data_IF_068048366093
#
_entry.id   IF_068048366093
#
_cell.length_a   1.000
_cell.length_b   1.000
_cell.length_c   1.000
_cell.angle_alpha   90.00
_cell.angle_beta   90.00
_cell.angle_gamma   90.00
#
_symmetry.space_group_name_H-M   'P 1'
#
loop_
_entity.id
_entity.type
_entity.pdbx_description
1 polymer ?
#
# COMPACT_ATOMS: atom_id res chain seq x y z
N UNK A 1 62.77 -28.54 -25.00
CA UNK A 1 62.40 -27.64 -23.59
C UNK A 1 61.93 -26.88 -23.70
N UNK A 2 61.51 -25.53 -24.83
CA UNK A 2 60.86 -24.61 -24.66
C UNK A 2 59.66 -24.58 -24.75
N UNK A 3 59.30 -25.54 -25.66
CA UNK A 3 58.09 -25.97 -25.44
C UNK A 3 57.05 -26.86 -24.67
N UNK A 4 57.57 -27.20 -24.05
CA UNK A 4 57.21 -28.12 -23.20
C UNK A 4 56.60 -27.54 -22.39
N UNK A 5 57.71 -26.46 -21.81
CA UNK A 5 57.01 -25.68 -21.04
C UNK A 5 56.00 -24.63 -21.14
N UNK A 6 56.05 -24.40 -22.57
CA UNK A 6 55.02 -23.38 -22.79
C UNK A 6 53.64 -24.39 -22.77
N UNK A 7 53.47 -25.43 -22.89
CA UNK A 7 52.17 -26.67 -23.04
C UNK A 7 51.69 -26.52 -21.54
N UNK A 8 53.31 -26.80 -20.88
CA UNK A 8 53.01 -27.24 -19.24
C UNK A 8 51.95 -25.61 -18.60
N UNK A 9 52.51 -24.42 -19.33
CA UNK A 9 51.72 -23.14 -18.39
C UNK A 9 50.56 -22.91 -19.42
N UNK A 10 49.85 -23.51 -20.22
CA UNK A 10 48.98 -23.52 -20.97
C UNK A 10 48.05 -24.30 -20.25
N UNK A 11 48.74 -25.55 -19.82
CA UNK A 11 47.74 -26.24 -18.84
C UNK A 11 47.30 -25.82 -17.77
N UNK A 12 48.44 -25.40 -16.94
CA UNK A 12 48.15 -24.45 -15.31
C UNK A 12 47.45 -23.87 -15.75
N UNK A 13 47.11 -22.35 -16.77
CA UNK A 13 46.75 -21.40 -16.95
C UNK A 13 44.72 -21.89 -17.00
N UNK A 14 44.51 -23.20 -17.92
CA UNK A 14 43.52 -23.18 -17.97
C UNK A 14 42.95 -24.06 -16.78
N UNK A 15 43.89 -24.65 -16.21
CA UNK A 15 43.28 -25.53 -14.98
C UNK A 15 42.93 -23.76 -13.67
N UNK A 16 44.14 -23.34 -13.65
CA UNK A 16 43.19 -21.86 -12.50
C UNK A 16 42.36 -21.06 -12.72
N UNK A 17 42.26 -21.44 -14.63
CA UNK A 17 40.73 -20.48 -14.73
C UNK A 17 39.90 -21.48 -14.38
N UNK A 18 40.16 -22.84 -14.61
CA UNK A 18 38.79 -23.54 -14.36
C UNK A 18 38.42 -23.85 -12.35
N UNK A 19 39.72 -23.67 -11.81
CA UNK A 19 39.30 -23.79 -10.78
C UNK A 19 39.05 -22.46 -9.97
N UNK A 20 39.50 -21.09 -10.82
CA UNK A 20 38.39 -20.28 -10.00
C UNK A 20 37.30 -19.97 -10.59
N UNK A 21 36.46 -20.50 -11.59
CA UNK A 21 35.04 -20.23 -11.92
C UNK A 21 34.20 -21.91 -11.88
N UNK A 22 35.04 -22.91 -11.66
CA UNK A 22 34.01 -24.10 -10.94
C UNK A 22 34.53 -24.51 -9.59
N UNK A 23 35.44 -24.90 -9.03
CA UNK A 23 35.64 -24.44 -7.27
C UNK A 23 35.39 -23.66 -7.04
N UNK A 24 35.50 -22.23 -6.72
CA UNK A 24 35.27 -21.10 -6.31
C UNK A 24 33.65 -20.53 -6.54
N UNK A 25 32.36 -21.53 -7.27
CA UNK A 25 31.25 -20.65 -6.97
C UNK A 25 30.50 -21.24 -5.78
N UNK A 26 30.45 -20.66 -4.95
CA UNK A 26 29.74 -21.78 -3.39
C UNK A 26 27.90 -21.81 -3.92
N UNK A 27 27.20 -20.63 -4.75
CA UNK A 27 26.31 -20.87 -5.36
C UNK A 27 25.60 -22.34 -6.15
N UNK A 28 26.95 -23.01 -6.78
CA UNK A 28 26.49 -23.98 -7.24
C UNK A 28 26.25 -25.72 -6.24
N UNK A 29 27.11 -25.21 -4.76
CA UNK A 29 27.12 -26.07 -4.28
C UNK A 29 26.11 -26.17 -3.29
N UNK A 30 26.11 -25.05 -2.52
CA UNK A 30 25.05 -25.04 -1.22
C UNK A 30 23.85 -24.89 -1.67
N UNK A 31 23.01 -25.38 -0.89
CA UNK A 31 21.51 -25.57 -0.44
C UNK A 31 20.98 -23.90 -0.03
N UNK A 32 20.14 -23.34 0.09
CA UNK A 32 19.05 -22.34 0.58
C UNK A 32 19.12 -23.20 2.14
N UNK A 33 19.20 -22.60 3.05
CA UNK A 33 19.27 -23.43 4.66
C UNK A 33 18.10 -22.38 4.87
N UNK A 34 17.89 -20.74 5.21
CA UNK A 34 16.57 -20.22 5.31
C UNK A 34 16.09 -19.02 4.45
N UNK A 35 14.95 -18.51 4.57
CA UNK A 35 14.35 -17.66 3.92
C UNK A 35 13.60 -16.79 4.97
N UNK A 36 14.42 -15.41 4.88
CA UNK A 36 14.19 -14.09 5.80
C UNK A 36 13.25 -13.46 5.04
N UNK A 37 11.87 -13.36 5.45
CA UNK A 37 10.74 -12.85 5.27
C UNK A 37 10.48 -11.37 5.73
N UNK A 38 10.64 -10.46 5.57
CA UNK A 38 10.39 -9.22 6.06
C UNK A 38 9.66 -8.35 5.51
N UNK A 39 8.52 -7.78 6.36
CA UNK A 39 7.12 -6.98 6.03
C UNK A 39 7.85 -5.87 7.15
N UNK A 40 7.83 -4.67 5.75
CA UNK A 40 8.55 -3.49 6.74
C UNK A 40 7.24 -2.39 7.44
N UNK A 41 6.36 -2.74 7.05
CA UNK A 41 4.83 -1.53 7.41
C UNK A 41 4.16 -2.60 8.14
N UNK A 42 4.77 -3.50 8.66
CA UNK A 42 3.71 -4.53 9.71
C UNK A 42 3.50 -3.77 10.72
N UNK A 43 3.70 -2.93 11.56
CA UNK A 43 3.42 -2.10 12.44
C UNK A 43 1.94 -0.95 12.09
N UNK A 44 2.46 -0.40 10.82
CA UNK A 44 1.03 0.67 10.26
C UNK A 44 -0.35 -0.40 9.88
N UNK A 45 -0.19 -1.40 9.47
CA UNK A 45 -0.64 -2.09 8.69
C UNK A 45 -0.49 -3.53 8.56
N UNK A 46 -1.96 -4.45 8.79
CA UNK A 46 -1.70 -5.93 8.96
C UNK A 46 -2.07 -6.74 7.58
N UNK A 47 -2.40 -6.13 5.93
CA UNK A 47 -3.00 -6.47 4.98
C UNK A 47 -2.30 -8.05 4.50
N UNK A 48 -1.04 -8.31 4.66
CA UNK A 48 -0.19 -9.07 4.33
C UNK A 48 0.98 -9.72 5.34
N UNK A 49 1.20 -11.16 5.98
CA UNK A 49 2.24 -11.34 7.25
C UNK A 49 3.09 -12.21 6.56
N UNK A 50 4.39 -12.12 6.92
CA UNK A 50 5.35 -13.03 7.07
C UNK A 50 5.14 -14.67 6.47
N UNK A 51 4.09 -14.88 7.22
CA UNK A 51 3.78 -16.27 6.95
C UNK A 51 2.74 -16.79 5.63
N UNK A 52 1.74 -15.52 4.71
CA UNK A 52 1.18 -15.70 3.96
C UNK A 52 2.24 -15.92 2.87
N UNK A 53 3.28 -14.75 2.88
CA UNK A 53 4.56 -14.66 2.03
C UNK A 53 4.36 -16.07 1.79
N UNK A 54 4.95 -16.66 3.13
CA UNK A 54 5.63 -17.99 2.70
C UNK A 54 4.67 -18.98 2.07
N UNK A 55 3.72 -18.91 2.28
CA UNK A 55 2.48 -19.98 2.15
C UNK A 55 2.29 -19.63 0.34
N UNK A 56 2.71 -18.35 -0.16
CA UNK A 56 2.13 -17.74 -1.34
C UNK A 56 3.56 -18.59 -2.56
N UNK A 57 4.75 -18.41 -1.80
CA UNK A 57 6.08 -18.99 -2.14
C UNK A 57 5.82 -20.74 -2.01
N UNK A 58 5.41 -21.58 -1.07
CA UNK A 58 5.17 -22.98 -1.18
C UNK A 58 4.11 -22.83 -2.14
N UNK A 59 3.08 -22.61 -2.40
CA UNK A 59 1.60 -22.92 -3.63
C UNK A 59 2.51 -22.67 -5.14
N UNK A 60 3.20 -21.96 -5.32
CA UNK A 60 3.99 -21.81 -6.01
C UNK A 60 5.38 -22.25 -6.71
N UNK A 61 5.88 -23.48 -5.81
CA UNK A 61 6.58 -24.15 -5.93
C UNK A 61 7.84 -23.41 -6.11
N UNK A 62 8.17 -21.91 -5.34
CA UNK A 62 9.24 -21.23 -5.25
C UNK A 62 9.76 -20.89 -3.62
N UNK A 63 9.57 -21.68 -2.90
CA UNK A 63 10.20 -21.65 -1.33
C UNK A 63 11.13 -21.76 -1.78
N UNK A 64 12.44 -21.13 -1.49
CA UNK A 64 13.31 -21.76 -1.40
C UNK A 64 14.38 -22.11 -0.63
N UNK A 65 14.04 -22.55 0.78
CA UNK A 65 14.57 -23.76 1.60
C UNK A 65 14.36 -24.70 0.79
N UNK A 66 16.15 -25.92 1.06
CA UNK A 66 16.69 -26.95 0.31
C UNK A 66 16.70 -26.94 -0.87
N UNK A 67 16.51 -25.86 -1.85
CA UNK A 67 16.44 -25.83 -3.41
C UNK A 67 18.05 -25.30 -3.41
N UNK A 68 18.59 -25.63 -4.41
CA UNK A 68 20.50 -25.22 -4.52
C UNK A 68 20.68 -23.60 -4.76
N UNK A 69 21.15 -22.66 -4.20
CA UNK A 69 20.77 -21.53 -4.38
C UNK A 69 21.53 -21.20 -6.32
N UNK A 70 21.96 -21.72 -6.95
CA UNK A 70 21.80 -21.63 -8.13
C UNK A 70 20.58 -21.98 -8.73
N UNK A 71 19.84 -22.64 -8.32
CA UNK A 71 18.48 -22.81 -9.27
C UNK A 71 17.35 -21.52 -8.27
N UNK A 72 17.22 -21.11 -7.60
CA UNK A 72 17.10 -20.16 -6.73
C UNK A 72 16.49 -18.73 -8.01
N UNK A 73 15.40 -18.54 -8.68
CA UNK A 73 15.22 -17.63 -9.32
C UNK A 73 14.46 -16.25 -8.82
N UNK A 74 15.40 -15.31 -7.82
CA UNK A 74 14.62 -14.34 -6.80
C UNK A 74 13.73 -13.34 -7.70
N UNK A 75 13.77 -13.02 -9.10
CA UNK A 75 13.19 -12.08 -10.05
C UNK A 75 11.56 -13.43 -10.29
N UNK A 76 11.45 -14.52 -10.29
CA UNK A 76 10.49 -15.10 -10.27
C UNK A 76 9.71 -15.34 -8.88
N UNK A 77 10.70 -14.85 -7.99
CA UNK A 77 9.65 -14.90 -6.43
C UNK A 77 8.82 -13.55 -6.25
N UNK A 78 10.00 -12.35 -6.84
CA UNK A 78 9.19 -11.35 -7.00
C UNK A 78 7.89 -10.91 -8.22
N UNK A 79 8.00 -11.67 -9.27
CA UNK A 79 7.11 -11.56 -9.69
C UNK A 79 5.79 -12.48 -9.81
N UNK A 80 5.84 -13.35 -8.92
CA UNK A 80 4.64 -14.39 -8.27
C UNK A 80 4.07 -13.03 -7.25
N UNK A 81 5.31 -12.77 -6.56
CA UNK A 81 4.75 -11.54 -5.11
C UNK A 81 3.61 -10.63 -5.52
N UNK A 82 4.47 -10.23 -6.19
CA UNK A 82 3.70 -8.92 -7.13
C UNK A 82 2.10 -9.06 -8.06
N UNK A 83 1.76 -9.98 -7.74
CA UNK A 83 0.51 -10.62 -8.41
C UNK A 83 -0.69 -10.25 -6.78
N UNK A 84 -0.07 -10.44 -5.81
CA UNK A 84 -0.59 -10.01 -4.40
C UNK A 84 -0.99 -8.62 -4.81
N UNK A 85 -2.65 -8.34 -4.64
CA UNK A 85 -3.36 -6.56 -4.44
C UNK A 85 -2.97 -6.06 -3.27
N UNK A 86 -2.12 -6.93 -2.24
CA UNK A 86 -2.02 -6.11 -1.29
C UNK A 86 0.00 -5.45 -0.99
N UNK A 87 -0.13 -6.28 -1.94
CA UNK A 87 1.39 -6.11 -2.11
C UNK A 87 2.14 -4.77 -2.66
N UNK A 88 2.83 -4.07 -2.72
CA UNK A 88 3.30 -2.54 -3.18
C UNK A 88 4.65 -3.06 -3.66
N UNK A 89 5.85 -3.18 -3.20
CA UNK A 89 6.96 -3.51 -3.55
C UNK A 89 7.85 -4.35 -2.76
N UNK A 90 7.95 -5.01 -3.60
CA UNK A 90 9.08 -6.38 -3.43
C UNK A 90 10.83 -6.10 -3.62
N UNK A 91 11.36 -6.58 -2.99
CA UNK A 91 12.78 -7.27 -3.20
C UNK A 91 12.95 -8.36 -2.83
N UNK A 92 13.89 -9.31 -3.21
CA UNK A 92 14.35 -10.68 -3.20
C UNK A 92 15.89 -10.43 -3.36
N UNK A 93 16.69 -11.41 -2.67
CA UNK A 93 18.18 -11.26 -3.23
C UNK A 93 19.17 -12.56 -2.52
N UNK A 94 19.87 -13.10 -2.91
CA UNK A 94 20.50 -14.25 -2.49
C UNK A 94 21.83 -13.67 -1.34
N UNK A 95 22.50 -14.34 -0.01
CA UNK A 95 23.60 -14.24 0.30
C UNK A 95 24.71 -14.87 -0.15
N UNK A 96 26.11 -14.55 0.30
CA UNK A 96 27.05 -15.60 -0.15
C UNK A 96 26.89 -17.09 1.39
N UNK A 97 25.89 -16.35 2.71
CA UNK A 97 25.84 -17.47 3.77
C UNK A 97 24.60 -18.30 3.21
N UNK A 98 24.47 -18.77 2.52
CA UNK A 98 22.78 -19.43 1.65
C UNK A 98 22.05 -19.37 2.08
N UNK A 99 20.96 -18.16 2.63
CA UNK A 99 19.94 -17.49 3.13
C UNK A 99 19.45 -16.82 1.90
N UNK A 100 18.43 -17.28 0.98
CA UNK A 100 17.78 -15.69 0.79
C UNK A 100 16.69 -14.76 1.71
N UNK A 101 17.03 -13.60 1.11
CA UNK A 101 16.13 -12.46 1.56
C UNK A 101 15.03 -11.74 0.82
N UNK A 102 13.36 -11.66 1.42
CA UNK A 102 12.50 -11.60 0.65
C UNK A 102 11.90 -9.93 1.75
N UNK A 103 11.78 -9.09 1.16
CA UNK A 103 11.32 -8.02 2.05
C UNK A 103 10.60 -7.37 1.32
N UNK A 104 9.29 -6.80 1.77
CA UNK A 104 8.05 -6.93 0.95
C UNK A 104 7.64 -5.60 1.59
N UNK A 105 6.87 -4.45 1.06
CA UNK A 105 6.10 -3.65 1.79
C UNK A 105 4.62 -3.46 1.59
N UNK A 106 3.86 -3.62 2.23
CA UNK A 106 2.72 -3.37 1.76
C UNK A 106 2.15 -2.04 0.55
N UNK A 107 1.08 -2.40 0.58
CA UNK A 107 0.17 -1.71 0.19
C UNK A 107 -1.04 -0.93 1.08
N UNK A 108 -0.73 0.73 0.87
CA UNK A 108 -1.26 0.91 2.31
C UNK A 108 -2.79 1.44 1.41
N UNK A 109 -3.95 1.49 1.58
CA UNK A 109 -5.10 2.51 1.21
C UNK A 109 -5.67 3.68 1.94
N UNK A 110 -6.17 4.56 1.29
CA UNK A 110 -6.73 5.86 1.76
C UNK A 110 -7.71 5.95 2.16
N UNK A 111 -8.41 5.43 1.36
CA UNK A 111 -9.82 4.76 1.85
C UNK A 111 -10.72 3.66 1.36
N UNK A 112 -11.90 3.13 2.53
CA UNK A 112 -12.52 1.98 2.56
C UNK A 112 -13.99 2.59 1.34
N UNK A 113 -14.00 2.26 -0.03
CA UNK A 113 -15.58 2.14 -0.71
C UNK A 113 -16.39 0.75 -0.55
N UNK A 114 -17.34 1.82 -0.31
CA UNK A 114 -19.06 0.55 0.04
C UNK A 114 -20.06 1.68 -0.71
N UNK A 115 -20.09 1.14 -1.82
CA UNK A 115 -21.27 2.05 -3.12
C UNK A 115 -22.41 1.25 -3.05
N UNK A 116 -23.65 1.61 -3.11
CA UNK A 116 -24.84 1.00 -3.43
C UNK A 116 -25.10 0.10 -4.78
N UNK A 117 -24.46 0.01 -5.39
CA UNK A 117 -24.37 -0.93 -6.44
C UNK A 117 -23.44 -2.47 -5.90
N UNK A 118 -22.76 -2.43 -4.66
CA UNK A 118 -22.41 -3.40 -4.06
C UNK A 118 -20.71 -3.81 -4.12
N UNK A 119 -20.37 -3.01 -4.79
CA UNK A 119 -19.03 -2.72 -4.98
C UNK A 119 -18.27 -2.26 -3.15
N UNK A 120 -17.54 -3.00 -2.73
CA UNK A 120 -16.60 -3.14 -1.47
C UNK A 120 -15.25 -3.25 -1.56
N UNK A 121 -14.72 -2.55 -1.14
CA UNK A 121 -12.88 -2.84 -2.02
C UNK A 121 -12.05 -1.44 -1.16
N UNK A 122 -11.07 -1.33 -1.18
CA UNK A 122 -9.83 -0.20 -0.85
C UNK A 122 -9.41 0.59 -2.11
N UNK A 123 -9.06 1.71 -1.87
CA UNK A 123 -8.36 2.23 -2.85
C UNK A 123 -6.88 3.11 -2.23
N UNK A 124 -5.62 2.49 -2.74
CA UNK A 124 -4.56 2.88 -2.35
C UNK A 124 -4.15 4.57 -2.91
N UNK A 125 -2.68 5.26 -2.38
CA UNK A 125 -2.47 6.60 -2.67
C UNK A 125 -2.37 6.71 -4.16
N UNK A 126 -2.16 6.14 -5.15
CA UNK A 126 -2.50 5.56 -6.65
C UNK A 126 -3.50 5.22 -7.48
N UNK A 127 -4.71 5.35 -6.78
CA UNK A 127 -6.22 4.95 -7.12
C UNK A 127 -6.09 3.13 -7.43
N UNK A 128 -4.51 2.50 -7.16
CA UNK A 128 -5.13 1.17 -7.35
C UNK A 128 -6.19 0.88 -6.18
N UNK A 129 -7.43 -0.58 -6.60
CA UNK A 129 -7.99 -0.79 -5.97
C UNK A 129 -7.71 -2.10 -5.20
N UNK A 130 -7.63 -2.16 -4.33
CA UNK A 130 -7.77 -3.29 -3.32
C UNK A 130 -8.69 -3.79 -2.79
N UNK A 131 -8.88 -4.99 -3.02
CA UNK A 131 -10.11 -6.12 -2.48
C UNK A 131 -10.38 -5.85 -0.98
N UNK A 132 -11.47 -6.33 -0.49
CA UNK A 132 -12.01 -6.23 0.39
C UNK A 132 -11.46 -7.58 1.49
N UNK A 133 -10.81 -7.20 2.43
CA UNK A 133 -10.36 -8.09 3.60
C UNK A 133 -10.97 -8.03 5.49
N UNK A 134 -10.26 -9.29 5.72
CA UNK A 134 -11.55 -9.16 7.36
C UNK A 134 -10.61 -8.10 8.37
N UNK A 135 -9.19 -7.52 7.17
CA UNK A 135 -8.30 -6.49 8.42
C UNK A 135 -9.25 -5.48 8.39
N UNK A 136 -9.62 -4.88 9.72
CA UNK A 136 -10.31 -3.45 9.43
C UNK A 136 -8.51 -2.26 9.95
N UNK A 137 -8.78 -1.56 9.04
CA UNK A 137 -7.53 0.00 8.59
C UNK A 137 -8.57 0.81 9.52
N UNK A 138 -7.74 1.83 10.10
CA UNK A 138 -8.71 3.26 10.42
C UNK A 138 -8.59 3.97 9.07
N UNK A 139 -9.89 3.99 8.46
CA UNK A 139 -9.90 4.62 7.08
C UNK A 139 -10.94 5.62 7.14
N UNK A 140 -11.11 6.74 6.30
CA UNK A 140 -12.39 7.36 5.99
C UNK A 140 -13.03 6.42 4.88
N UNK A 141 -14.14 6.14 5.10
CA UNK A 141 -15.56 5.26 4.82
C UNK A 141 -16.13 5.84 3.41
N UNK A 142 -15.64 5.74 2.26
CA UNK A 142 -16.95 6.47 1.46
C UNK A 142 -18.04 5.25 0.76
N UNK A 143 -19.47 6.00 1.56
CA UNK A 143 -20.84 5.39 1.03
C UNK A 143 -21.47 6.10 -0.07
N UNK A 144 -22.77 5.56 -0.72
CA UNK A 144 -23.42 6.06 -1.56
C UNK A 144 -22.98 5.92 -2.78
N UNK A 145 -23.70 6.77 -4.14
CA UNK A 145 -23.31 6.26 -5.42
C UNK A 145 -22.10 6.37 -5.87
N UNK A 146 -21.22 5.11 -5.81
CA UNK A 146 -19.54 5.75 -6.27
C UNK A 146 -19.51 4.91 -7.36
N UNK A 147 -19.56 5.28 -8.70
CA UNK A 147 -18.50 4.60 -9.34
C UNK A 147 -17.16 4.34 -9.56
N UNK A 148 -16.46 3.36 -10.09
CA UNK A 148 -14.88 3.23 -9.97
C UNK A 148 -14.22 4.56 -10.27
N UNK A 149 -14.70 4.81 -11.04
CA UNK A 149 -14.63 6.38 -12.12
C UNK A 149 -14.92 7.55 -11.17
N UNK A 150 -15.76 7.73 -10.59
CA UNK A 150 -15.90 8.31 -9.26
C UNK A 150 -14.71 8.47 -8.73
N UNK A 151 -15.03 7.27 -7.62
CA UNK A 151 -13.52 6.89 -6.81
C UNK A 151 -12.51 7.46 -7.51
N UNK A 152 -11.89 7.37 -8.46
CA UNK A 152 -10.63 7.29 -8.42
C UNK A 152 -10.51 9.38 -9.12
N UNK A 153 -11.40 9.32 -9.68
CA UNK A 153 -11.55 10.97 -10.09
C UNK A 153 -11.66 11.68 -9.69
N UNK A 154 -12.90 11.76 -8.53
CA UNK A 154 -13.56 12.57 -7.24
C UNK A 154 -13.07 12.18 -5.57
N UNK A 155 -13.33 11.03 -5.53
CA UNK A 155 -12.48 11.09 -3.99
C UNK A 155 -11.00 10.70 -3.71
N UNK A 156 -10.54 10.06 -4.84
CA UNK A 156 -9.10 9.63 -4.32
C UNK A 156 -8.19 11.07 -3.96
N UNK A 157 -8.18 12.10 -4.57
CA UNK A 157 -7.90 13.83 -3.80
C UNK A 157 -8.21 13.58 -2.85
N UNK A 158 -9.46 13.49 -2.51
CA UNK A 158 -9.96 13.74 -1.17
C UNK A 158 -10.00 12.89 -0.12
N UNK A 159 -9.58 11.95 -0.29
CA UNK A 159 -8.81 10.94 0.60
C UNK A 159 -7.56 10.76 0.81
N UNK A 160 -6.77 11.54 0.12
CA UNK A 160 -5.30 11.64 -0.35
C UNK A 160 -4.88 13.24 0.99
N UNK A 161 -6.08 14.25 0.56
CA UNK A 161 -6.48 15.06 1.28
C UNK A 161 -6.49 15.03 2.74
N UNK A 162 -7.10 14.11 2.91
CA UNK A 162 -7.78 13.88 4.47
C UNK A 162 -6.81 12.66 5.26
N UNK A 163 -6.49 11.81 4.39
CA UNK A 163 -5.12 10.67 5.47
C UNK A 163 -4.11 11.61 5.59
N UNK A 164 -3.63 12.54 5.35
CA UNK A 164 -2.31 13.19 5.46
C UNK A 164 -2.18 14.31 5.49
N UNK A 165 -3.53 15.16 5.93
CA UNK A 165 -3.76 16.20 6.92
C UNK A 165 -4.02 15.59 8.46
N UNK A 166 -3.10 15.22 9.21
CA UNK A 166 -3.46 14.87 10.44
C UNK A 166 -4.36 15.19 11.71
N UNK A 167 -5.16 16.37 11.26
CA UNK A 167 -6.59 17.33 11.64
C UNK A 167 -7.58 16.36 11.26
N UNK A 168 -7.60 16.15 9.42
CA UNK A 168 -8.75 15.63 8.67
C UNK A 168 -8.82 14.18 9.59
N UNK A 169 -7.74 13.35 9.38
CA UNK A 169 -7.17 12.02 9.32
C UNK A 169 -8.11 11.43 10.50
N UNK A 170 -8.00 12.56 11.60
CA UNK A 170 -8.98 12.27 13.17
C UNK A 170 -9.46 13.21 13.05
N UNK A 171 -10.37 13.67 12.61
CA UNK A 171 -11.56 14.54 12.15
C UNK A 171 -13.04 13.54 11.59
N UNK A 172 -12.60 13.28 10.28
CA UNK A 172 -13.73 12.61 9.35
C UNK A 172 -13.53 10.83 9.38
N UNK A 173 -14.66 10.51 9.29
CA UNK A 173 -14.99 9.14 9.91
C UNK A 173 -15.56 8.69 8.54
N UNK A 174 -16.38 9.03 7.93
CA UNK A 174 -17.19 8.76 6.43
C UNK A 174 -17.36 9.76 5.75
N UNK A 175 -17.69 8.97 4.31
CA UNK A 175 -18.07 10.39 3.23
C UNK A 175 -19.10 9.91 3.05
N UNK A 176 -20.34 10.15 2.62
CA UNK A 176 -21.81 10.26 1.41
C UNK A 176 -21.55 10.73 0.38
N UNK A 177 -21.64 10.11 -0.86
CA UNK A 177 -22.35 10.38 -2.29
C UNK A 177 -23.12 10.36 -2.68
N UNK A 178 -24.30 11.19 -3.06
CA UNK A 178 -25.46 11.37 -3.25
C UNK A 178 -25.65 10.93 -4.72
N UNK A 179 -26.56 10.62 -5.34
CA UNK A 179 -27.18 10.43 -6.87
C UNK A 179 -26.60 11.64 -7.62
N UNK A 180 -26.22 12.73 -7.63
CA UNK A 180 -26.04 13.95 -8.10
C UNK A 180 -24.39 13.87 -7.90
N UNK A 181 -23.67 13.22 -7.07
CA UNK A 181 -22.57 13.36 -7.29
C UNK A 181 -21.72 14.37 -5.81
N UNK A 182 -23.22 14.74 -5.33
CA UNK A 182 -22.79 15.53 -4.17
C UNK A 182 -21.55 14.92 -3.35
N UNK A 183 -21.06 15.57 -2.55
CA UNK A 183 -20.25 15.42 -0.93
C UNK A 183 -20.77 15.42 0.44
N UNK A 184 -21.43 15.13 0.68
CA UNK A 184 -21.18 14.86 2.48
C UNK A 184 -19.89 14.05 3.29
N UNK A 185 -19.27 14.45 4.31
CA UNK A 185 -18.46 14.24 5.33
C UNK A 185 -19.53 14.53 6.53
N UNK A 186 -18.77 13.21 7.48
CA UNK A 186 -19.54 12.60 8.34
C UNK A 186 -17.91 13.06 9.53
N UNK A 187 -17.95 13.95 10.61
CA UNK A 187 -17.03 13.90 11.20
C UNK A 187 -17.60 13.12 12.54
N UNK A 188 -16.10 12.74 13.36
CA UNK A 188 -15.91 11.51 14.40
C UNK A 188 -16.65 12.01 15.47
N UNK A 189 -16.62 13.91 15.70
CA UNK A 189 -17.18 14.62 17.14
C UNK A 189 -18.01 15.50 16.42
N UNK A 190 -19.06 15.50 17.21
CA UNK A 190 -20.46 16.30 16.67
C UNK A 190 -21.99 15.42 15.74
N UNK A 191 -22.67 15.99 15.94
CA UNK A 191 -24.03 14.99 15.46
C UNK A 191 -23.76 15.72 14.20
N UNK A 192 -23.38 16.71 13.65
CA UNK A 192 -23.36 17.66 12.66
C UNK A 192 -22.53 16.63 11.58
N UNK A 193 -23.75 17.04 10.06
CA UNK A 193 -23.11 16.56 8.54
C UNK A 193 -23.05 18.02 8.09
N UNK A 194 -21.44 17.42 7.14
CA UNK A 194 -20.74 18.66 6.31
C UNK A 194 -21.03 18.45 5.10
N UNK A 195 -22.11 19.62 4.16
CA UNK A 195 -22.08 19.47 2.89
C UNK A 195 -21.26 20.09 2.53
N UNK A 196 -20.58 19.44 1.26
CA UNK A 196 -19.73 19.70 0.38
C UNK A 196 -20.19 20.06 -0.91
N UNK A 197 -21.01 19.69 -1.37
CA UNK A 197 -21.55 20.15 -2.56
C UNK A 197 -21.06 19.24 -3.68
N UNK A 198 -20.73 19.62 -4.88
CA UNK A 198 -19.67 19.06 -6.11
C UNK A 198 -18.09 19.26 -5.51
N UNK A 199 -17.46 17.76 -5.48
CA UNK A 199 -16.37 17.93 -5.23
C UNK A 199 -15.15 18.98 -6.20
N UNK A 200 -15.40 20.08 -5.61
CA UNK A 200 -14.36 21.18 -6.44
C UNK A 200 -13.99 22.06 -5.48
N UNK A 201 -12.46 22.23 -5.83
CA UNK A 201 -11.86 22.86 -4.55
C UNK A 201 -11.86 22.56 -2.91
N UNK A 202 -11.77 21.76 -2.84
CA UNK A 202 -12.49 20.90 -1.97
C UNK A 202 -11.11 21.32 -0.61
N UNK A 203 -9.91 21.22 -0.91
CA UNK A 203 -9.02 21.96 -0.36
C UNK A 203 -8.93 23.39 0.54
N UNK A 204 -9.82 24.09 -0.15
CA UNK A 204 -9.92 25.71 0.13
C UNK A 204 -11.50 25.22 1.31
N UNK A 205 -12.31 24.45 0.80
CA UNK A 205 -13.83 24.36 1.56
C UNK A 205 -13.28 23.79 2.65
N UNK A 206 -12.64 23.06 3.12
CA UNK A 206 -12.01 22.32 3.94
C UNK A 206 -11.40 23.64 5.09
N UNK A 207 -10.44 23.56 4.42
CA UNK A 207 -9.84 25.22 5.19
C UNK A 207 -10.62 25.93 5.70
N UNK A 208 -11.57 26.78 5.13
CA UNK A 208 -12.86 27.30 5.57
C UNK A 208 -13.51 26.38 6.96
N UNK A 209 -13.75 25.53 6.61
CA UNK A 209 -14.14 24.66 7.65
C UNK A 209 -13.31 24.54 9.02
N UNK A 210 -12.18 24.12 8.75
CA UNK A 210 -11.03 24.25 9.80
C UNK A 210 -11.17 25.23 10.76
N UNK A 211 -10.77 26.38 10.25
CA UNK A 211 -11.21 27.91 10.78
C UNK A 211 -12.68 28.09 11.27
N UNK A 212 -13.86 27.48 10.58
CA UNK A 212 -15.47 27.65 11.30
C UNK A 212 -14.92 26.87 12.75
N UNK A 213 -14.50 25.58 12.56
CA UNK A 213 -14.13 24.96 13.61
C UNK A 213 -13.26 25.40 14.90
N UNK A 214 -12.88 26.36 14.38
CA UNK A 214 -11.64 26.86 15.59
C UNK A 214 -12.54 28.18 15.98
N UNK A 215 -12.86 28.93 15.39
CA UNK A 215 -13.49 29.59 15.89
C UNK A 215 -15.09 30.20 16.07
N UNK A 216 -15.58 29.14 15.68
CA UNK A 216 -17.11 28.88 16.35
C UNK A 216 -17.49 27.77 17.05
N UNK A 217 -17.38 26.53 16.81
CA UNK A 217 -18.29 25.87 17.25
C UNK A 217 -17.49 25.11 18.72
N UNK A 218 -15.89 25.64 18.98
CA UNK A 218 -15.54 25.69 19.97
C UNK A 218 -15.50 26.31 21.23
N UNK A 219 -16.76 27.86 20.53
CA UNK A 219 -17.32 28.36 20.88
C UNK A 219 -18.77 28.24 21.69
N UNK A 220 -19.40 27.43 20.84
CA UNK A 220 -21.04 27.66 20.81
C UNK A 220 -21.21 26.17 20.74
N UNK A 221 -20.44 25.17 20.88
CA UNK A 221 -20.10 23.93 20.70
C UNK A 221 -20.67 23.12 19.62
N UNK A 222 -19.91 22.00 19.79
CA UNK A 222 -19.74 20.77 18.46
C UNK A 222 -21.64 20.43 18.12
N UNK A 223 -22.58 20.63 18.76
CA UNK A 223 -23.87 19.68 18.67
C UNK A 223 -24.72 20.92 18.58
N UNK A 224 -24.34 22.14 18.35
CA UNK A 224 -25.24 23.50 18.07
C UNK A 224 -25.59 23.13 16.92
N UNK A 225 -25.48 22.97 15.46
CA UNK A 225 -25.61 22.83 14.22
C UNK A 225 -25.81 21.11 13.92
N UNK A 226 -27.09 20.87 13.17
CA UNK A 226 -27.22 19.72 12.69
C UNK A 226 -26.45 19.02 11.29
N UNK A 227 -26.61 20.49 10.95
CA UNK A 227 -25.77 21.05 9.08
C UNK A 227 -24.75 22.08 9.06
N UNK A 228 -23.48 21.57 8.40
CA UNK A 228 -22.43 22.72 8.13
C UNK A 228 -22.50 22.88 6.55
N UNK A 229 -22.93 23.91 5.82
CA UNK A 229 -22.62 23.65 4.48
C UNK A 229 -21.60 24.48 3.88
N UNK A 230 -21.05 24.06 3.22
CA UNK A 230 -19.46 24.86 3.03
C UNK A 230 -19.36 24.78 0.69
N UNK A 231 -20.31 24.39 0.96
CA UNK A 231 -20.28 24.60 -0.70
C UNK A 231 -19.79 25.56 -1.85
N UNK A 232 -20.20 26.72 -1.04
CA UNK A 232 -20.32 28.46 -1.64
C UNK A 232 -19.12 28.93 -0.72
N UNK A 233 -18.21 29.55 -1.95
CA UNK A 233 -17.05 30.10 -1.52
C UNK A 233 -17.03 31.15 -0.14
N UNK A 234 -17.92 32.39 -0.60
CA UNK A 234 -18.28 33.31 0.51
C UNK A 234 -18.64 33.12 1.69
N UNK A 235 -19.13 32.00 2.33
CA UNK A 235 -20.37 31.65 3.03
C UNK A 235 -20.57 29.98 3.59
N UNK A 236 -20.78 30.38 5.16
CA UNK A 236 -21.22 28.89 5.31
C UNK A 236 -22.53 28.96 6.11
N UNK A 237 -23.46 27.93 5.35
CA UNK A 237 -24.70 28.23 6.25
C UNK A 237 -25.13 27.20 6.97
N UNK A 238 -25.41 27.59 8.62
CA UNK A 238 -25.45 26.55 9.27
C UNK A 238 -27.65 25.92 9.55
N UNK A 239 -27.88 24.71 10.18
CA UNK A 239 -28.68 24.44 9.73
C UNK A 239 -28.84 23.83 11.39
N UNK A 240 -29.88 24.03 12.75
CA UNK A 240 -29.27 23.97 13.91
C UNK A 240 -31.06 22.49 13.96
#
# INVERSE_FOLDING_TARGET
MKNLLKLLLLVLAVYLGLAVTVFNNPEVRQKCAAVDVIVKDSDVAGFITPLEIRTILKDSKLYPVGQKMSNINCAEIEKVLARNPFIDNITSYKTAGDHVYVTVTQRLPVMRIISDNGDNYYIDTRGKVMPHMHYSADLVVATGHISKQYAHSKLLPIGRLLKYDKFWDNQIEQINVDSAGNVELFPRIGDHVVYIGQPVRVTQKLKRLKAFYAQVLNQVGWNKYSRIDIEYDNQIICKK
#
